data_IF_256463698168
#
_entry.id   IF_256463698168
#
_cell.length_a   1.000
_cell.length_b   1.000
_cell.length_c   1.000
_cell.angle_alpha   90.00
_cell.angle_beta   90.00
_cell.angle_gamma   90.00
#
_symmetry.space_group_name_H-M   'P 1'
#
loop_
_entity.id
_entity.type
_entity.pdbx_description
1 polymer ?
#
# COMPACT_ATOMS: atom_id res chain seq x y z
N UNK A 1 16.27 -3.16 -1.80
CA UNK A 1 14.86 -3.03 -1.82
C UNK A 1 14.68 -4.88 -1.01
N UNK A 2 14.60 -4.64 0.57
CA UNK A 2 14.09 -5.91 1.38
C UNK A 2 13.12 -6.58 0.74
N UNK A 3 13.58 -7.77 0.43
CA UNK A 3 12.73 -8.89 0.16
C UNK A 3 11.08 -9.00 0.24
N UNK A 4 10.32 -8.28 0.40
CA UNK A 4 8.55 -8.32 0.55
C UNK A 4 8.55 -9.43 -0.25
N UNK A 5 7.53 -10.18 0.46
CA UNK A 5 6.88 -11.33 -0.42
C UNK A 5 5.74 -10.57 -1.20
N UNK A 6 5.48 -11.53 -2.15
CA UNK A 6 4.19 -10.61 -3.27
C UNK A 6 3.56 -12.39 -3.34
N UNK A 7 3.01 -12.68 -2.56
CA UNK A 7 1.88 -13.83 -2.51
C UNK A 7 0.99 -13.84 -3.29
N UNK A 8 0.80 -15.09 -4.17
CA UNK A 8 -0.37 -14.83 -4.80
C UNK A 8 -1.72 -15.71 -4.57
N UNK A 9 -1.39 -15.59 -3.12
CA UNK A 9 -2.84 -16.54 -2.34
C UNK A 9 -2.32 -15.65 -0.93
N UNK A 10 -4.18 -15.62 -0.68
CA UNK A 10 -4.23 -15.17 1.17
C UNK A 10 -3.30 -16.25 2.04
N UNK A 11 -3.67 -17.53 1.61
CA UNK A 11 -2.94 -18.97 2.02
C UNK A 11 -1.49 -18.93 2.40
N UNK A 12 -1.18 -18.45 1.47
CA UNK A 12 0.79 -18.05 1.12
C UNK A 12 1.08 -16.99 2.42
N UNK A 13 0.23 -15.93 2.28
CA UNK A 13 0.36 -14.98 3.07
C UNK A 13 0.65 -15.37 4.38
N UNK A 14 -0.49 -15.96 5.07
CA UNK A 14 -0.69 -16.82 6.29
C UNK A 14 0.32 -17.44 6.58
N UNK A 15 0.50 -18.53 5.72
CA UNK A 15 1.71 -19.37 6.05
C UNK A 15 3.50 -18.64 5.80
N UNK A 16 3.22 -17.66 4.99
CA UNK A 16 5.12 -16.89 5.91
C UNK A 16 4.88 -16.10 7.19
N UNK A 17 3.49 -15.32 7.05
CA UNK A 17 3.45 -14.67 8.60
C UNK A 17 3.83 -15.52 9.42
N UNK A 18 3.58 -17.03 9.60
CA UNK A 18 3.58 -18.25 10.40
C UNK A 18 4.86 -18.34 10.90
N UNK A 19 6.01 -18.38 9.49
CA UNK A 19 7.26 -18.75 9.25
C UNK A 19 8.10 -17.91 9.82
N UNK A 20 7.53 -16.56 9.76
CA UNK A 20 8.52 -15.32 10.44
C UNK A 20 9.25 -15.41 12.04
N UNK A 21 10.57 -15.30 11.94
CA UNK A 21 11.08 -15.69 13.14
C UNK A 21 10.88 -14.15 14.16
N UNK A 22 11.52 -14.53 15.32
CA UNK A 22 11.75 -13.54 16.30
C UNK A 22 13.12 -12.58 15.62
N UNK A 23 13.75 -13.02 15.37
CA UNK A 23 14.72 -12.34 14.76
C UNK A 23 14.54 -11.36 13.53
N UNK A 24 13.62 -12.20 12.82
CA UNK A 24 12.88 -11.14 11.40
C UNK A 24 12.27 -10.33 11.84
N UNK A 25 11.61 -10.23 12.61
CA UNK A 25 10.49 -9.42 13.42
C UNK A 25 11.13 -8.42 14.06
N UNK A 26 12.26 -8.42 14.44
CA UNK A 26 12.91 -7.39 15.33
C UNK A 26 13.61 -6.94 14.13
N UNK A 27 14.63 -7.46 13.25
CA UNK A 27 15.26 -6.86 11.76
C UNK A 27 14.12 -6.01 10.74
N UNK A 28 12.89 -6.45 11.19
CA UNK A 28 11.51 -5.87 9.99
C UNK A 28 11.41 -4.65 10.87
N UNK A 29 11.12 -4.71 12.15
CA UNK A 29 10.67 -3.47 13.02
C UNK A 29 11.79 -2.50 13.02
N UNK A 30 12.85 -2.64 13.20
CA UNK A 30 13.73 -1.82 13.02
C UNK A 30 14.27 -0.73 11.37
N UNK A 31 13.86 -1.78 10.55
CA UNK A 31 13.93 -1.03 9.46
C UNK A 31 12.03 -0.17 8.95
N UNK A 32 11.34 -0.27 9.84
CA UNK A 32 10.21 0.68 9.45
C UNK A 32 10.59 1.81 10.46
N UNK A 33 11.06 1.70 11.36
CA UNK A 33 11.71 2.59 12.49
C UNK A 33 12.59 3.60 12.09
N UNK A 34 13.44 3.16 10.75
CA UNK A 34 14.20 3.81 10.20
C UNK A 34 13.73 4.95 9.14
N UNK A 35 12.32 4.38 8.64
CA UNK A 35 11.61 5.12 7.52
C UNK A 35 10.93 6.04 8.65
N UNK A 36 10.22 5.97 9.27
CA UNK A 36 10.08 6.84 10.26
C UNK A 36 10.85 7.89 10.84
N UNK A 37 12.08 7.48 11.08
CA UNK A 37 13.09 8.54 11.08
C UNK A 37 13.68 9.45 10.03
N UNK A 38 13.20 9.04 8.45
CA UNK A 38 13.50 9.71 7.49
C UNK A 38 14.60 9.03 6.48
N UNK A 39 14.86 7.93 7.20
CA UNK A 39 16.00 6.78 6.40
C UNK A 39 15.01 6.20 5.27
N UNK A 40 14.98 6.83 4.15
CA UNK A 40 14.60 6.31 3.34
C UNK A 40 14.67 5.18 2.17
N UNK A 41 16.40 5.25 2.35
CA UNK A 41 17.47 4.98 1.45
C UNK A 41 17.67 3.35 2.36
N UNK A 42 18.03 2.85 3.52
CA UNK A 42 17.98 1.72 3.82
C UNK A 42 17.11 1.45 4.82
N UNK A 43 15.85 2.24 4.94
CA UNK A 43 14.78 1.54 5.68
C UNK A 43 13.83 0.91 4.62
N UNK A 44 12.85 0.35 5.39
CA UNK A 44 11.71 -0.84 4.87
C UNK A 44 10.72 0.06 4.23
N UNK A 45 10.39 0.70 3.41
CA UNK A 45 9.06 1.49 3.13
C UNK A 45 7.81 0.75 2.36
N UNK A 46 6.91 0.64 3.18
CA UNK A 46 5.80 0.27 3.49
C UNK A 46 4.99 0.54 2.36
N UNK A 47 4.83 0.23 0.93
CA UNK A 47 3.74 1.00 -0.24
C UNK A 47 2.90 -0.36 -0.22
N UNK A 48 1.82 -0.22 -1.08
CA UNK A 48 0.82 -0.98 -2.00
C UNK A 48 1.35 -0.66 -3.63
N UNK A 49 0.94 -1.42 -4.27
CA UNK A 49 1.21 -0.75 -5.63
C UNK A 49 0.05 -0.10 -6.64
N UNK A 50 -0.51 0.41 -5.70
CA UNK A 50 -1.49 1.44 -5.77
C UNK A 50 -0.60 2.93 -5.76
N UNK A 51 0.92 2.65 -4.84
CA UNK A 51 1.92 3.90 -5.25
C UNK A 51 2.28 4.71 -6.23
N UNK A 52 2.08 3.96 -7.29
CA UNK A 52 2.50 4.05 -8.90
C UNK A 52 1.49 5.21 -9.66
N UNK A 53 0.30 5.30 -9.33
CA UNK A 53 -0.75 6.58 -9.48
C UNK A 53 -0.87 7.48 -8.44
N UNK A 54 0.17 7.76 -7.45
CA UNK A 54 -0.08 8.62 -6.55
C UNK A 54 0.75 10.21 -7.21
N UNK A 55 0.41 10.73 -7.68
CA UNK A 55 0.96 11.78 -8.03
C UNK A 55 1.07 13.43 -7.55
N UNK A 56 0.62 13.81 -6.09
CA UNK A 56 0.57 14.62 -5.45
C UNK A 56 0.26 14.26 -4.06
N UNK A 57 0.49 15.29 -3.05
CA UNK A 57 0.30 15.50 -1.49
C UNK A 57 -1.02 16.14 -1.47
N UNK A 58 -1.79 15.33 -0.99
CA UNK A 58 -3.02 16.04 -0.73
C UNK A 58 -3.83 16.19 0.73
N UNK A 59 -4.48 17.03 1.13
CA UNK A 59 -5.45 16.84 2.35
C UNK A 59 -6.10 15.61 2.48
N UNK A 60 -6.29 15.15 3.72
CA UNK A 60 -6.95 13.93 3.54
C UNK A 60 -8.34 13.98 2.94
N UNK A 61 -9.18 15.55 3.31
CA UNK A 61 -10.47 15.80 2.91
C UNK A 61 -10.68 15.80 1.75
N UNK A 62 -9.59 16.48 0.86
CA UNK A 62 -9.44 16.55 -0.73
C UNK A 62 -9.33 15.48 -1.00
N UNK A 63 -8.60 13.84 -0.65
CA UNK A 63 -8.72 12.48 -1.03
C UNK A 63 -9.94 12.19 -0.83
N UNK A 64 -10.71 12.43 0.03
CA UNK A 64 -11.50 11.62 0.30
C UNK A 64 -12.69 12.25 -0.83
N UNK A 65 -12.73 13.62 -0.43
CA UNK A 65 -14.10 14.07 -1.79
C UNK A 65 -13.75 13.91 -3.75
N UNK A 66 -12.06 14.13 -3.48
CA UNK A 66 -11.82 13.34 -4.91
C UNK A 66 -12.07 11.98 -5.55
N UNK A 67 -11.96 11.04 -4.77
CA UNK A 67 -12.36 9.68 -4.60
C UNK A 67 -13.81 9.37 -5.00
N UNK A 68 -14.47 9.91 -4.08
CA UNK A 68 -16.21 9.38 -4.34
C UNK A 68 -16.58 10.48 -5.61
N UNK A 69 -16.53 11.59 -5.63
CA UNK A 69 -16.37 12.41 -7.01
C UNK A 69 -16.40 11.45 -8.24
N UNK A 70 -14.93 10.92 -8.54
CA UNK A 70 -14.46 10.29 -9.32
C UNK A 70 -15.36 8.75 -9.88
N UNK A 71 -15.61 8.25 -8.65
CA UNK A 71 -16.20 7.46 -8.56
C UNK A 71 -17.84 7.85 -9.28
N UNK A 72 -18.38 8.16 -8.44
CA UNK A 72 -19.60 8.85 -9.14
C UNK A 72 -19.74 9.00 -10.60
N UNK A 73 -18.82 9.86 -11.12
CA UNK A 73 -18.56 10.38 -12.78
C UNK A 73 -18.43 8.78 -13.26
N UNK A 74 -17.65 8.03 -13.03
CA UNK A 74 -17.39 6.41 -13.34
C UNK A 74 -18.45 5.71 -13.90
N UNK A 75 -18.75 5.56 -12.26
CA UNK A 75 -20.65 5.14 -12.28
C UNK A 75 -21.64 5.37 -13.58
N UNK A 76 -21.90 6.89 -13.42
CA UNK A 76 -22.88 7.64 -14.18
C UNK A 76 -22.76 7.48 -15.59
N UNK A 77 -21.03 7.48 -16.27
CA UNK A 77 -20.48 7.18 -17.71
C UNK A 77 -21.02 6.07 -17.85
N UNK A 78 -20.64 5.00 -17.40
CA UNK A 78 -20.25 3.59 -17.98
C UNK A 78 -22.05 2.70 -17.33
N UNK A 79 -22.72 3.78 -16.56
CA UNK A 79 -24.02 3.28 -17.00
C UNK A 79 -24.75 3.91 -18.12
N UNK A 80 -24.40 5.09 -18.64
CA UNK A 80 -25.25 5.75 -20.02
C UNK A 80 -24.60 5.18 -21.01
N UNK A 81 -23.83 3.87 -21.26
CA UNK A 81 -22.97 3.77 -22.38
C UNK A 81 -23.67 1.87 -22.27
N UNK A 82 -24.01 1.39 -21.47
CA UNK A 82 -25.37 0.34 -21.34
C UNK A 82 -26.06 0.13 -22.04
N UNK A 83 -27.31 1.75 -22.11
CA UNK A 83 -28.28 1.88 -23.26
C UNK A 83 -28.02 2.33 -24.14
#
# INVERSE_FOLDING_TARGET
>A
ALAHPAPQSKEEMIAYEKSITIEQATSDAGAYDRVYNGDTEEGAVLLGQSIGIIDSINDVDDIIKSVIKDAEAAIKSNNSMIK
#
